data_IF_112600333176
#
_entry.id   IF_112600333176
#
_cell.length_a   1.000
_cell.length_b   1.000
_cell.length_c   1.000
_cell.angle_alpha   90.00
_cell.angle_beta   90.00
_cell.angle_gamma   90.00
#
_symmetry.space_group_name_H-M   'P 1'
#
loop_
_entity.id
_entity.type
_entity.pdbx_description
1 polymer ?
#
# COMPACT_ATOMS: atom_id res chain seq x y z
N UNK A 1 2.53 -15.93 -13.31
CA UNK A 1 1.84 -15.82 -11.91
C UNK A 1 1.85 -14.14 -11.87
N UNK A 2 0.75 -13.12 -11.76
CA UNK A 2 0.46 -12.53 -10.63
C UNK A 2 0.14 -12.43 -9.26
N UNK A 3 -0.34 -13.36 -9.01
CA UNK A 3 -0.58 -13.48 -7.64
C UNK A 3 0.66 -13.74 -6.83
N UNK A 4 1.67 -14.43 -7.23
CA UNK A 4 2.69 -14.85 -6.87
C UNK A 4 3.85 -13.45 -6.88
N UNK A 5 3.62 -13.09 -7.82
CA UNK A 5 4.01 -11.48 -7.69
C UNK A 5 3.65 -10.63 -6.60
N UNK A 6 2.37 -10.45 -6.49
CA UNK A 6 1.81 -9.21 -5.68
C UNK A 6 1.78 -10.21 -3.71
N UNK A 7 2.24 -11.77 -3.67
CA UNK A 7 2.51 -12.20 -2.47
C UNK A 7 3.92 -12.05 -2.24
N UNK A 8 5.04 -11.95 -3.27
CA UNK A 8 6.13 -11.45 -3.01
C UNK A 8 6.10 -9.71 -2.70
N UNK A 9 5.57 -9.26 -3.73
CA UNK A 9 6.02 -7.51 -2.99
C UNK A 9 5.33 -7.21 -1.81
N UNK A 10 4.43 -8.01 -0.82
CA UNK A 10 3.78 -7.82 0.08
C UNK A 10 4.92 -8.24 0.86
N UNK A 11 5.73 -9.22 0.89
CA UNK A 11 6.31 -9.89 2.00
C UNK A 11 7.56 -8.67 1.97
N UNK A 12 8.04 -7.98 0.74
CA UNK A 12 9.06 -6.99 0.75
C UNK A 12 8.87 -5.71 0.94
N UNK A 13 7.53 -5.87 2.20
CA UNK A 13 7.18 -4.36 2.57
C UNK A 13 6.41 -3.10 1.18
N UNK A 14 6.87 -3.50 0.31
CA UNK A 14 6.75 -2.23 -1.61
C UNK A 14 5.22 -2.22 -1.37
N UNK A 15 3.95 -3.21 -1.21
CA UNK A 15 2.81 -3.06 -1.37
C UNK A 15 2.13 -3.55 0.43
N UNK A 16 1.55 -2.99 0.87
CA UNK A 16 0.74 -2.98 2.38
C UNK A 16 0.14 -4.44 1.91
N UNK A 17 -0.04 -5.25 3.12
CA UNK A 17 -0.85 -6.65 2.75
C UNK A 17 -1.92 -6.18 3.71
N UNK A 18 -1.95 -5.59 4.81
CA UNK A 18 -3.06 -5.53 5.95
C UNK A 18 -3.22 -3.43 5.95
N UNK A 19 -4.40 -3.31 6.01
CA UNK A 19 -5.06 -1.58 6.48
C UNK A 19 -6.21 -1.65 7.45
N UNK A 20 -6.12 -0.64 8.27
CA UNK A 20 -7.32 -0.21 9.20
C UNK A 20 -8.06 0.41 8.22
N UNK A 21 -9.51 0.16 8.52
CA UNK A 21 -10.54 1.17 7.81
C UNK A 21 -10.81 2.53 8.56
N UNK A 22 -10.58 3.45 8.08
CA UNK A 22 -10.74 4.40 9.29
C UNK A 22 -12.26 4.75 10.04
N UNK A 23 -12.74 4.53 9.05
CA UNK A 23 -14.34 4.25 9.40
C UNK A 23 -14.73 3.73 10.08
N UNK A 24 -14.88 2.65 10.03
CA UNK A 24 -15.25 1.30 10.74
C UNK A 24 -14.02 0.49 11.66
N UNK A 25 -13.16 0.97 11.82
CA UNK A 25 -11.84 0.73 12.55
C UNK A 25 -11.56 -1.28 12.36
N UNK A 26 -12.45 -1.71 11.19
CA UNK A 26 -11.67 -3.41 10.71
C UNK A 26 -10.59 -3.26 10.22
N UNK A 27 -9.75 -4.62 10.17
CA UNK A 27 -8.69 -4.55 9.47
C UNK A 27 -9.02 -5.27 8.14
N UNK A 28 -8.76 -4.65 7.17
CA UNK A 28 -8.77 -5.60 5.92
C UNK A 28 -7.66 -5.82 5.52
N UNK A 29 -7.65 -7.26 4.69
CA UNK A 29 -6.79 -7.71 4.13
C UNK A 29 -6.77 -7.22 2.69
N UNK A 30 -5.50 -7.20 1.89
CA UNK A 30 -5.05 -7.65 0.59
C UNK A 30 -6.10 -8.59 0.10
N UNK A 31 -7.33 -9.17 -1.38
CA UNK A 31 -7.39 -10.15 -1.78
C UNK A 31 -6.34 -10.46 -2.94
N UNK A 32 -5.76 -11.65 -3.22
CA UNK A 32 -5.66 -11.99 -4.29
C UNK A 32 -6.16 -11.43 -5.38
N UNK A 33 -5.71 -11.28 -6.10
CA UNK A 33 -5.68 -10.25 -7.42
C UNK A 33 -6.37 -8.81 -7.44
N UNK A 34 -6.33 -8.18 -6.26
CA UNK A 34 -6.89 -6.80 -6.13
C UNK A 34 -5.39 -6.07 -5.73
N UNK A 35 -5.86 -4.96 -6.31
CA UNK A 35 -4.82 -3.67 -5.65
C UNK A 35 -5.23 -2.81 -5.11
N UNK A 36 -6.49 -2.95 -4.32
CA UNK A 36 -7.51 -1.92 -3.69
C UNK A 36 -7.95 -2.89 -2.28
N UNK A 37 -7.90 -2.28 -1.13
CA UNK A 37 -8.38 -2.47 0.19
C UNK A 37 -9.87 -2.01 -0.21
N UNK A 38 -11.31 -2.51 -0.28
CA UNK A 38 -12.47 -2.22 0.22
C UNK A 38 -12.78 -2.77 1.38
N UNK A 39 -13.75 -2.19 2.28
CA UNK A 39 -14.14 -2.75 3.24
C UNK A 39 -15.70 -2.75 3.08
N UNK A 40 -16.28 -3.62 3.03
CA UNK A 40 -18.27 -3.53 3.21
C UNK A 40 -18.62 -4.26 4.27
N UNK A 41 -17.62 -3.67 5.54
CA UNK A 41 -18.44 -4.13 7.13
C UNK A 41 -19.25 -3.05 7.18
N UNK A 42 -20.64 -3.28 8.13
CA UNK A 42 -21.96 -2.80 8.59
C UNK A 42 -21.54 -2.74 10.10
N UNK A 43 -22.05 -0.94 10.18
CA UNK A 43 -21.61 -0.49 11.25
C UNK A 43 -23.29 0.65 12.00
N UNK A 44 -23.53 0.95 13.20
CA UNK A 44 -24.04 1.61 13.33
C UNK A 44 -23.39 3.20 13.66
N UNK A 45 -24.29 4.03 13.18
CA UNK A 45 -24.10 5.22 12.95
C UNK A 45 -24.70 6.29 13.47
N UNK A 46 -24.54 6.82 14.97
CA UNK A 46 -25.67 7.91 15.33
C UNK A 46 -25.97 9.15 14.21
N UNK A 47 -27.18 9.47 14.32
CA UNK A 47 -27.92 10.61 13.18
C UNK A 47 -28.20 11.24 14.27
N UNK A 48 -27.86 12.43 14.04
CA UNK A 48 -28.86 13.79 14.82
C UNK A 48 -30.20 13.62 15.29
N UNK A 49 -30.38 13.75 16.82
CA UNK A 49 -31.54 13.41 17.47
C UNK A 49 -32.04 12.13 17.85
N UNK A 50 -30.97 11.07 18.11
CA UNK A 50 -31.10 9.71 19.23
C UNK A 50 -31.10 8.40 18.47
N UNK A 51 -31.49 8.33 16.95
CA UNK A 51 -31.30 6.80 16.37
C UNK A 51 -30.70 6.67 15.63
N UNK A 52 -29.93 4.73 15.79
CA UNK A 52 -28.87 4.58 15.13
C UNK A 52 -28.98 4.51 13.85
N UNK A 53 -28.33 4.07 13.13
CA UNK A 53 -28.59 3.91 11.45
C UNK A 53 -27.70 2.79 11.10
N UNK A 54 -28.02 1.76 10.49
CA UNK A 54 -26.85 0.32 10.11
C UNK A 54 -26.84 1.53 9.04
N UNK A 55 -25.57 2.01 8.81
CA UNK A 55 -24.61 2.15 7.48
C UNK A 55 -23.60 1.16 6.67
N UNK A 56 -23.48 0.58 6.01
CA UNK A 56 -22.36 0.40 5.22
C UNK A 56 -21.20 0.80 4.54
N UNK A 57 -20.34 0.24 5.40
CA UNK A 57 -18.90 1.11 4.77
C UNK A 57 -18.66 0.86 3.13
N UNK A 58 -18.43 2.12 3.11
CA UNK A 58 -17.88 1.98 1.33
C UNK A 58 -16.62 2.56 0.93
N UNK A 59 -15.54 2.02 2.30
CA UNK A 59 -14.11 2.83 2.20
C UNK A 59 -13.41 1.46 0.64
N UNK A 60 -12.48 2.64 0.15
CA UNK A 60 -11.91 1.73 -0.71
C UNK A 60 -10.11 2.76 -0.82
N UNK A 61 -9.57 1.58 -0.62
CA UNK A 61 -7.83 2.55 -1.04
C UNK A 61 -7.21 1.77 -1.67
N UNK A 62 -6.16 1.87 -1.73
CA UNK A 62 -5.30 1.57 -2.82
C UNK A 62 -4.12 1.18 -2.20
N UNK A 63 -3.77 0.03 -2.40
CA UNK A 63 -2.42 -1.09 -1.85
C UNK A 63 -1.06 -0.47 -1.67
N UNK A 64 -0.87 0.40 -2.62
CA UNK A 64 -0.11 1.54 -3.07
C UNK A 64 0.23 2.65 -1.87
N UNK A 65 -0.93 2.93 -0.65
CA UNK A 65 -1.16 3.93 -0.36
C UNK A 65 -0.52 3.91 1.08
N UNK A 66 0.39 5.26 1.11
CA UNK A 66 1.22 5.09 2.39
C UNK A 66 2.82 4.33 2.02
N UNK A 67 2.46 4.35 0.56
CA UNK A 67 4.18 3.57 -0.13
C UNK A 67 4.89 4.23 -0.64
N UNK A 68 5.94 4.20 -1.50
CA UNK A 68 6.61 5.47 -1.98
C UNK A 68 5.99 5.16 -3.16
N UNK A 69 5.20 4.65 -3.76
CA UNK A 69 4.60 4.54 -5.07
C UNK A 69 2.55 4.96 -4.77
N UNK A 70 2.62 5.31 -3.58
CA UNK A 70 1.34 5.85 -3.98
C UNK A 70 0.29 7.12 -4.14
N UNK A 71 1.67 7.92 -4.94
CA UNK A 71 1.31 9.05 -5.28
C UNK A 71 1.51 8.98 -7.22
N UNK A 72 2.36 8.25 -7.42
CA UNK A 72 2.70 7.94 -8.39
C UNK A 72 1.60 7.13 -9.25
N UNK A 73 0.61 7.58 -10.62
CA UNK A 73 -0.24 6.59 -11.06
C UNK A 73 1.06 6.13 -11.82
N UNK A 74 1.43 5.14 -11.49
CA UNK A 74 2.54 3.71 -11.90
C UNK A 74 1.33 2.68 -12.23
N UNK A 75 1.55 1.83 -13.21
CA UNK A 75 0.95 0.59 -13.37
C UNK A 75 2.11 -0.58 -12.63
N UNK A 76 1.57 -1.78 -12.21
CA UNK A 76 2.32 -2.58 -11.87
C UNK A 76 3.68 -2.94 -12.47
N UNK A 77 3.42 -2.98 -13.78
CA UNK A 77 4.99 -3.21 -14.73
C UNK A 77 5.91 -2.10 -14.28
N UNK A 78 5.54 -1.15 -14.43
CA UNK A 78 6.51 0.20 -14.36
C UNK A 78 7.43 0.09 -12.91
N UNK A 79 5.98 -0.48 -11.73
CA UNK A 79 6.37 -0.23 -10.13
C UNK A 79 7.38 -1.69 -10.42
N UNK A 80 7.70 -2.93 -10.85
CA UNK A 80 8.20 -3.51 -10.86
C UNK A 80 9.76 -3.40 -11.83
N UNK A 81 9.34 -2.47 -13.07
CA UNK A 81 10.59 -2.02 -13.80
C UNK A 81 11.84 -1.02 -13.17
N UNK A 82 10.83 -0.06 -12.18
CA UNK A 82 11.40 0.64 -11.25
C UNK A 82 12.34 -0.13 -10.00
N UNK A 83 11.71 -0.89 -9.30
CA UNK A 83 12.22 -2.17 -8.53
C UNK A 83 13.49 -2.73 -8.90
N UNK A 84 13.29 -2.79 -10.22
CA UNK A 84 14.65 -3.89 -11.03
C UNK A 84 15.50 -2.96 -11.36
N UNK A 85 15.09 -1.65 -11.72
CA UNK A 85 16.20 -1.11 -12.13
C UNK A 85 17.10 -0.80 -10.78
N UNK A 86 16.09 -0.24 -9.26
CA UNK A 86 16.64 0.12 -7.87
C UNK A 86 17.79 -1.18 -7.24
N UNK A 87 17.22 -2.56 -7.97
CA UNK A 87 17.53 -3.43 -7.11
C UNK A 87 19.71 -3.89 -8.45
N UNK A 88 18.98 -3.58 -10.02
CA UNK A 88 20.36 -3.69 -10.77
C UNK A 88 21.26 -2.72 -10.74
N UNK A 89 20.87 -1.76 -10.50
CA UNK A 89 22.16 -0.67 -10.05
C UNK A 89 23.04 -0.57 -9.31
N UNK A 90 24.02 -1.93 -9.48
CA UNK A 90 25.20 -2.13 -8.55
C UNK A 90 25.90 -0.63 -8.71
N UNK A 91 26.41 -0.44 -7.13
CA UNK A 91 27.29 0.31 -6.88
C UNK A 91 28.11 1.72 -7.86
N UNK A 92 27.01 2.42 -7.82
CA UNK A 92 27.69 4.03 -7.09
C UNK A 92 26.95 4.06 -6.05
N UNK A 93 25.49 3.87 -5.27
CA UNK A 93 24.64 4.64 -4.51
C UNK A 93 25.52 4.80 -3.49
N UNK A 94 25.94 3.45 -2.24
CA UNK A 94 26.65 3.97 -1.69
C UNK A 94 27.95 4.99 -1.46
N UNK A 95 28.56 4.89 -2.32
CA UNK A 95 29.89 5.80 -2.90
C UNK A 95 29.32 7.34 -2.90
N UNK A 96 28.09 7.02 -3.68
CA UNK A 96 27.32 8.36 -4.43
C UNK A 96 26.89 8.77 -2.71
N UNK A 97 25.96 8.42 -1.90
CA UNK A 97 25.80 9.13 -0.86
C UNK A 97 26.66 9.00 0.18
N UNK A 98 28.14 8.43 0.51
CA UNK A 98 29.15 8.74 1.00
C UNK A 98 29.38 10.09 0.83
N UNK A 99 29.57 10.53 -0.37
CA UNK A 99 30.11 11.59 -1.01
C UNK A 99 29.19 13.03 -0.49
N UNK A 100 27.96 12.56 -1.06
CA UNK A 100 26.61 13.80 -1.24
C UNK A 100 26.72 14.01 0.75
N UNK A 101 26.82 12.79 1.27
CA UNK A 101 26.50 12.66 2.67
C UNK A 101 27.59 12.87 3.47
N UNK A 102 28.88 13.27 2.92
CA UNK A 102 29.99 13.03 4.13
C UNK A 102 30.08 11.94 4.86
N UNK A 103 29.40 10.97 4.85
CA UNK A 103 29.61 9.63 5.88
C UNK A 103 30.76 8.98 5.40
N UNK A 104 31.84 9.04 6.13
CA UNK A 104 33.03 8.19 6.42
C UNK A 104 32.76 6.96 6.43
N UNK A 105 33.00 5.96 5.46
CA UNK A 105 33.46 4.66 6.02
C UNK A 105 33.59 4.05 7.26
#
# INVERSE_FOLDING_TARGET
NYNELLKYLCSKNVIRKKVKCPRCQNILQLKDGELFFQCAKHYYKKIQKRKYKRVTCNFKISALYGTWFSHGHLSMDVICRLICYVIMSNAPRQLFLQRELSISS
#
